data_IF_363503222996
#
_entry.id   IF_363503222996
#
_cell.length_a   1.000
_cell.length_b   1.000
_cell.length_c   1.000
_cell.angle_alpha   90.00
_cell.angle_beta   90.00
_cell.angle_gamma   90.00
#
_symmetry.space_group_name_H-M   'P 1'
#
loop_
_entity.id
_entity.type
_entity.pdbx_description
1 polymer ?
#
# COMPACT_ATOMS: atom_id res chain seq x y z
N UNK A 1 -20.60 34.19 37.76
CA UNK A 1 -21.08 32.76 37.66
C UNK A 1 -21.57 32.38 36.39
N UNK A 2 -21.05 30.93 35.76
CA UNK A 2 -21.74 30.64 34.71
C UNK A 2 -20.64 29.93 34.12
N UNK A 3 -20.86 28.27 34.67
CA UNK A 3 -20.19 27.28 34.78
C UNK A 3 -20.45 26.69 32.84
N UNK A 4 -19.25 26.82 31.86
CA UNK A 4 -19.32 25.36 30.72
C UNK A 4 -19.01 24.54 30.86
N UNK A 5 -20.24 23.71 30.73
CA UNK A 5 -19.78 22.22 30.56
C UNK A 5 -19.40 21.80 29.60
N UNK A 6 -18.09 21.27 30.19
CA UNK A 6 -17.35 20.05 29.01
C UNK A 6 -18.11 19.28 28.08
N UNK A 7 -18.66 18.98 27.21
CA UNK A 7 -19.11 18.08 26.31
C UNK A 7 -18.13 17.05 26.01
N UNK A 8 -18.00 16.20 26.92
CA UNK A 8 -17.12 15.17 26.37
C UNK A 8 -17.83 14.39 25.31
N UNK A 9 -17.28 14.48 23.83
CA UNK A 9 -17.26 13.48 22.93
C UNK A 9 -17.11 12.21 23.06
N UNK A 10 -18.54 11.80 23.45
CA UNK A 10 -18.74 10.07 23.32
C UNK A 10 -17.92 8.96 22.26
N UNK A 11 -17.30 8.60 22.56
CA UNK A 11 -16.62 7.38 21.67
C UNK A 11 -17.81 7.03 20.57
N UNK A 12 -17.44 6.87 19.52
CA UNK A 12 -18.81 5.99 18.94
C UNK A 12 -18.61 4.57 19.08
N UNK A 13 -19.28 3.66 19.85
CA UNK A 13 -19.26 2.45 19.90
C UNK A 13 -18.36 1.96 18.49
N UNK A 14 -16.94 1.16 18.74
CA UNK A 14 -16.23 0.58 17.64
C UNK A 14 -17.33 -0.76 16.95
N UNK A 15 -17.59 -0.97 16.22
CA UNK A 15 -18.80 -1.66 15.24
C UNK A 15 -17.60 -2.54 15.27
N UNK A 16 -18.52 -3.83 15.34
CA UNK A 16 -17.59 -5.29 15.34
C UNK A 16 -16.99 -5.37 14.26
N UNK A 17 -15.73 -5.67 13.57
CA UNK A 17 -15.30 -5.72 12.20
C UNK A 17 -15.73 -6.89 11.31
N UNK A 18 -15.89 -6.64 10.66
CA UNK A 18 -16.66 -7.51 9.46
C UNK A 18 -16.07 -8.55 9.13
N UNK A 19 -14.43 -8.43 8.80
CA UNK A 19 -14.00 -9.57 8.71
C UNK A 19 -13.37 -10.05 10.00
N UNK A 20 -12.51 -10.91 10.55
CA UNK A 20 -11.97 -10.68 11.72
C UNK A 20 -10.98 -11.72 11.67
N UNK A 21 -9.35 -12.09 10.95
CA UNK A 21 -8.67 -13.15 11.05
C UNK A 21 -7.96 -13.07 12.53
N UNK A 22 -8.05 -14.09 13.53
CA UNK A 22 -7.22 -14.22 14.83
C UNK A 22 -6.45 -15.41 14.60
N UNK A 23 -5.24 -15.23 15.14
CA UNK A 23 -3.80 -15.69 15.84
C UNK A 23 -3.98 -16.69 14.63
N UNK A 24 -4.17 -16.44 13.48
CA UNK A 24 -4.15 -17.42 11.69
C UNK A 24 -2.55 -17.55 11.99
N UNK A 25 -2.53 -19.16 11.73
CA UNK A 25 -1.07 -20.00 11.12
C UNK A 25 -1.42 -20.62 10.43
N UNK A 26 -0.49 -20.84 9.17
CA UNK A 26 -0.44 -21.72 7.92
C UNK A 26 1.27 -22.30 8.10
N UNK A 27 1.34 -23.64 8.20
CA UNK A 27 2.64 -24.40 7.94
C UNK A 27 2.86 -25.24 7.16
N UNK A 28 3.34 -25.31 6.07
CA UNK A 28 3.62 -26.41 4.95
C UNK A 28 5.12 -26.98 5.88
N UNK A 29 5.11 -28.11 6.15
CA UNK A 29 6.36 -28.71 6.38
C UNK A 29 6.93 -27.99 7.66
N UNK A 30 8.18 -27.96 7.59
CA UNK A 30 9.02 -26.79 8.55
C UNK A 30 9.10 -25.57 8.54
N UNK A 31 7.88 -24.68 7.23
CA UNK A 31 8.21 -23.20 6.91
C UNK A 31 7.11 -22.39 7.28
N UNK A 32 6.89 -21.83 7.64
CA UNK A 32 5.76 -20.78 8.22
C UNK A 32 5.49 -20.27 6.47
N UNK A 33 4.33 -20.22 5.96
CA UNK A 33 3.84 -19.54 4.87
C UNK A 33 3.48 -18.22 5.72
N UNK A 34 2.05 -18.68 6.87
CA UNK A 34 1.67 -17.23 7.44
C UNK A 34 2.05 -17.77 9.07
N UNK A 35 2.56 -16.82 9.86
CA UNK A 35 2.88 -17.17 10.88
C UNK A 35 2.18 -16.12 12.22
N UNK A 36 1.05 -16.55 12.91
CA UNK A 36 0.74 -15.82 13.69
C UNK A 36 0.11 -14.07 12.97
N UNK A 37 -0.55 -14.52 12.44
CA UNK A 37 -1.43 -13.29 11.55
C UNK A 37 -2.69 -12.74 12.14
N UNK A 38 -3.24 -11.95 12.67
CA UNK A 38 -4.64 -11.11 13.29
C UNK A 38 -4.88 -10.01 12.78
N UNK A 39 -5.93 -10.12 12.10
CA UNK A 39 -6.14 -8.74 11.45
C UNK A 39 -7.74 -8.09 11.05
N UNK A 40 -8.06 -7.12 11.57
CA UNK A 40 -9.60 -6.74 11.40
C UNK A 40 -10.06 -5.85 10.55
N UNK A 41 -10.80 -6.33 9.30
CA UNK A 41 -11.26 -5.40 8.16
C UNK A 41 -12.57 -5.17 8.62
N UNK A 42 -13.24 -3.89 8.30
CA UNK A 42 -14.58 -2.96 8.33
C UNK A 42 -15.06 -3.50 7.19
N UNK A 43 -16.32 -2.80 7.40
CA UNK A 43 -17.22 -3.47 6.06
C UNK A 43 -17.48 -1.97 5.10
N UNK A 44 -17.17 -2.70 3.71
CA UNK A 44 -16.91 -1.74 2.57
C UNK A 44 -15.70 -1.16 2.42
N UNK A 45 -14.30 -1.49 3.12
CA UNK A 45 -13.14 -1.51 3.81
C UNK A 45 -12.50 -1.87 2.06
N UNK A 46 -11.62 -1.61 1.29
CA UNK A 46 -10.39 -2.11 0.65
C UNK A 46 -9.53 -2.27 1.66
N UNK A 47 -9.01 -3.57 1.58
CA UNK A 47 -8.08 -3.44 2.55
C UNK A 47 -7.02 -4.53 1.60
N UNK A 48 -5.70 -3.80 1.31
CA UNK A 48 -4.52 -4.39 0.37
C UNK A 48 -3.23 -5.11 1.59
N UNK A 49 -3.25 -6.22 0.92
CA UNK A 49 -1.91 -6.98 1.52
C UNK A 49 -0.52 -6.76 0.56
N UNK A 50 0.20 -5.93 0.95
CA UNK A 50 1.19 -5.74 0.43
C UNK A 50 2.64 -6.45 0.66
N UNK A 51 3.18 -6.96 0.13
CA UNK A 51 4.51 -7.40 0.48
C UNK A 51 5.35 -8.07 -0.82
N UNK A 52 6.75 -8.45 -0.73
CA UNK A 52 7.85 -9.58 -1.55
C UNK A 52 7.17 -10.64 -1.85
N UNK A 53 7.63 -11.45 -3.03
CA UNK A 53 7.30 -12.51 -4.01
C UNK A 53 7.72 -14.00 -2.48
N UNK A 54 6.42 -14.63 -2.13
CA UNK A 54 6.80 -15.59 -1.39
C UNK A 54 6.16 -15.24 0.08
N UNK A 55 6.10 -13.99 0.75
CA UNK A 55 5.82 -13.44 2.33
C UNK A 55 4.66 -14.12 2.95
N UNK A 56 4.15 -14.96 1.86
CA UNK A 56 2.98 -15.57 2.46
C UNK A 56 1.35 -14.91 1.93
N UNK A 57 1.23 -13.73 1.37
CA UNK A 57 -0.14 -13.02 0.91
C UNK A 57 -1.07 -13.74 0.44
N UNK A 58 -0.61 -14.43 -0.48
CA UNK A 58 -1.39 -15.56 -1.63
C UNK A 58 -1.90 -16.77 -0.99
N UNK A 59 -1.62 -17.33 0.27
CA UNK A 59 -1.11 -18.18 0.93
C UNK A 59 -2.83 -17.73 1.70
N UNK A 60 -2.41 -16.46 2.35
CA UNK A 60 -3.72 -16.25 3.36
C UNK A 60 -5.05 -15.64 2.54
N UNK A 61 -5.14 -15.25 1.49
CA UNK A 61 -5.97 -14.60 0.44
C UNK A 61 -6.71 -16.36 0.11
N UNK A 62 -5.67 -17.61 0.21
CA UNK A 62 -6.37 -18.75 -0.25
C UNK A 62 -6.92 -19.42 0.85
N UNK A 63 -6.54 -19.15 2.12
CA UNK A 63 -7.46 -19.72 3.29
C UNK A 63 -8.31 -18.62 3.52
N UNK A 64 -8.66 -17.28 3.54
CA UNK A 64 -9.80 -16.46 2.81
C UNK A 64 -11.15 -17.32 2.43
N UNK A 65 -10.34 -17.99 1.09
CA UNK A 65 -11.23 -18.46 -0.21
C UNK A 65 -11.70 -19.43 0.28
N UNK A 66 -10.74 -20.33 1.23
CA UNK A 66 -11.28 -21.72 1.54
C UNK A 66 -10.54 -22.75 0.55
N UNK A 67 -9.70 -22.44 -0.29
CA UNK A 67 -8.58 -22.95 -1.29
C UNK A 67 -7.60 -23.87 -0.39
N UNK A 68 -7.22 -23.13 0.92
CA UNK A 68 -6.18 -23.84 1.80
C UNK A 68 -6.78 -23.66 3.27
N UNK A 69 -6.49 -24.69 4.27
CA UNK A 69 -6.69 -24.68 5.43
C UNK A 69 -6.37 -24.21 6.24
N UNK A 70 -5.93 -23.31 7.01
CA UNK A 70 -5.32 -22.77 8.31
C UNK A 70 -4.43 -24.05 8.81
N UNK A 71 -3.34 -24.21 10.04
CA UNK A 71 -2.68 -24.85 10.51
C UNK A 71 -3.48 -24.99 12.50
N UNK A 72 -3.87 -23.38 12.64
CA UNK A 72 -4.51 -23.17 13.27
C UNK A 72 -4.92 -21.57 13.50
N UNK A 73 -5.90 -21.39 14.18
CA UNK A 73 -6.50 -20.10 14.18
C UNK A 73 -7.79 -19.56 13.62
N UNK A 74 -8.42 -18.19 13.87
CA UNK A 74 -10.01 -18.59 13.56
C UNK A 74 -10.32 -17.59 12.11
N UNK A 75 -11.16 -17.48 10.92
CA UNK A 75 -11.21 -16.46 10.32
C UNK A 75 -13.16 -16.44 10.44
N UNK A 76 -13.18 -15.06 11.18
CA UNK A 76 -15.14 -14.94 11.10
C UNK A 76 -15.31 -13.79 10.05
N UNK A 77 -16.59 -14.20 9.26
CA UNK A 77 -16.98 -12.78 8.60
C UNK A 77 -18.51 -12.66 8.73
N UNK A 78 -18.75 -11.38 8.86
CA UNK A 78 -19.86 -11.27 9.51
C UNK A 78 -20.39 -11.83 11.11
N UNK A 79 -19.56 -12.23 11.78
CA UNK A 79 -20.38 -12.86 13.07
C UNK A 79 -19.83 -14.74 12.87
N UNK A 80 -19.66 -15.05 11.71
CA UNK A 80 -19.85 -16.27 11.50
C UNK A 80 -18.35 -17.00 10.66
N UNK A 81 -17.96 -17.92 11.91
CA UNK A 81 -16.58 -18.82 11.33
C UNK A 81 -16.74 -19.59 9.46
N UNK A 82 -15.70 -19.10 8.99
CA UNK A 82 -16.17 -19.88 7.76
C UNK A 82 -15.09 -20.60 7.37
N UNK A 83 -13.66 -21.39 8.81
CA UNK A 83 -12.85 -21.79 8.49
C UNK A 83 -13.24 -23.23 8.23
N UNK A 84 -14.23 -23.81 8.28
CA UNK A 84 -14.73 -25.12 8.23
C UNK A 84 -15.68 -25.26 7.05
N UNK A 85 -16.14 -23.93 6.66
CA UNK A 85 -16.66 -23.67 5.41
C UNK A 85 -16.25 -24.61 3.88
N UNK A 86 -16.69 -25.47 3.06
CA UNK A 86 -16.13 -25.29 1.66
C UNK A 86 -15.93 -23.97 0.96
N UNK A 87 -14.91 -24.00 0.05
CA UNK A 87 -14.98 -22.77 -1.09
C UNK A 87 -16.53 -22.09 -1.50
N UNK A 88 -16.64 -23.06 -1.96
CA UNK A 88 -18.83 -22.66 -2.73
C UNK A 88 -19.84 -22.37 -1.91
N UNK A 89 -19.22 -22.65 -0.59
CA UNK A 89 -20.72 -22.65 0.71
C UNK A 89 -20.08 -21.29 1.36
N UNK A 90 -19.09 -20.52 0.68
CA UNK A 90 -18.48 -18.95 1.44
C UNK A 90 -19.06 -18.00 0.61
N UNK A 91 -19.76 -16.65 1.37
CA UNK A 91 -20.07 -15.60 0.56
C UNK A 91 -19.29 -15.14 -0.16
N UNK A 92 -18.02 -15.66 -0.08
CA UNK A 92 -17.11 -15.07 -0.78
C UNK A 92 -16.82 -15.47 -2.37
N UNK A 93 -16.01 -14.35 -3.28
CA UNK A 93 -15.49 -14.42 -4.38
C UNK A 93 -14.58 -14.25 -4.61
N UNK A 94 -13.90 -14.74 -5.73
CA UNK A 94 -12.40 -14.37 -6.13
C UNK A 94 -12.50 -14.33 -7.27
N UNK A 95 -11.11 -13.37 -7.65
CA UNK A 95 -10.89 -13.37 -9.03
C UNK A 95 -9.21 -13.45 -8.99
N UNK A 96 -8.85 -14.56 -9.70
CA UNK A 96 -7.55 -14.69 -10.21
C UNK A 96 -6.97 -13.86 -10.73
N UNK A 97 -5.14 -13.76 -10.79
CA UNK A 97 -4.38 -13.04 -11.57
C UNK A 97 -4.65 -13.35 -12.85
N UNK A 98 -4.84 -14.81 -13.17
CA UNK A 98 -4.77 -14.82 -14.60
C UNK A 98 -6.32 -14.69 -15.35
N UNK A 99 -7.23 -13.93 -13.95
CA UNK A 99 -8.61 -13.72 -14.87
C UNK A 99 -9.59 -15.00 -14.44
N UNK A 100 -8.81 -15.82 -14.96
CA UNK A 100 -9.76 -17.71 -15.06
C UNK A 100 -11.21 -16.97 -16.03
N UNK A 101 -11.15 -16.49 -16.68
CA UNK A 101 -12.43 -16.64 -17.89
C UNK A 101 -12.69 -18.21 -18.70
N UNK A 102 -13.82 -18.61 -18.55
CA UNK A 102 -13.76 -19.35 -19.46
C UNK A 102 -14.11 -19.51 -20.85
N UNK A 103 -13.05 -19.79 -21.80
CA UNK A 103 -12.57 -19.23 -22.82
C UNK A 103 -13.37 -19.71 -23.95
N UNK A 104 -14.12 -20.96 -24.27
CA UNK A 104 -15.18 -21.41 -24.99
C UNK A 104 -16.90 -20.93 -24.75
N UNK A 105 -17.11 -19.72 -23.88
CA UNK A 105 -18.25 -19.16 -23.09
C UNK A 105 -17.62 -17.46 -23.43
N UNK A 106 -18.86 -16.70 -24.15
CA UNK A 106 -18.70 -15.43 -24.14
C UNK A 106 -18.55 -14.55 -23.64
N UNK A 107 -19.00 -13.27 -23.36
CA UNK A 107 -18.84 -12.57 -21.69
C UNK A 107 -19.98 -12.23 -21.08
N UNK A 108 -21.46 -12.65 -21.79
CA UNK A 108 -22.42 -12.91 -21.18
C UNK A 108 -22.39 -13.86 -20.68
N UNK A 109 -22.35 -15.40 -21.10
CA UNK A 109 -22.35 -15.95 -20.69
C UNK A 109 -21.37 -16.46 -19.21
N UNK A 110 -19.95 -15.66 -19.26
CA UNK A 110 -19.09 -16.00 -18.60
C UNK A 110 -19.95 -15.28 -16.82
N UNK A 111 -20.55 -14.02 -17.27
CA UNK A 111 -21.24 -13.41 -16.23
C UNK A 111 -22.20 -14.13 -15.55
N UNK A 112 -22.94 -14.85 -16.35
CA UNK A 112 -23.85 -15.83 -15.86
C UNK A 112 -23.83 -17.07 -15.33
N UNK A 113 -22.59 -17.80 -15.15
CA UNK A 113 -22.20 -19.15 -15.19
C UNK A 113 -22.61 -19.24 -13.28
N UNK A 114 -22.02 -18.05 -12.42
CA UNK A 114 -22.52 -18.48 -11.53
C UNK A 114 -23.44 -18.48 -10.64
N UNK A 115 -24.79 -17.69 -11.50
CA UNK A 115 -26.03 -17.44 -11.38
C UNK A 115 -26.53 -18.57 -11.97
N UNK A 116 -26.59 -19.60 -12.85
CA UNK A 116 -27.03 -20.63 -13.23
C UNK A 116 -27.06 -21.79 -12.46
N UNK A 117 -25.48 -21.96 -12.44
CA UNK A 117 -25.49 -22.67 -10.59
C UNK A 117 -25.77 -22.53 -10.13
N UNK A 118 -26.50 -21.38 -9.21
CA UNK A 118 -27.01 -21.05 -7.98
C UNK A 118 -28.52 -21.24 -8.26
N UNK A 119 -28.89 -21.61 -9.35
CA UNK A 119 -30.30 -22.14 -9.81
C UNK A 119 -30.99 -20.65 -10.05
N UNK A 120 -30.54 -19.64 -10.30
CA UNK A 120 -31.57 -18.38 -10.29
C UNK A 120 -32.40 -18.45 -11.72
N UNK A 121 -33.62 -18.13 -11.31
CA UNK A 121 -34.51 -18.08 -12.69
C UNK A 121 -33.92 -16.92 -14.00
N UNK A 122 -34.57 -17.33 -14.91
CA UNK A 122 -33.63 -16.73 -16.04
C UNK A 122 -34.32 -15.15 -16.50
N UNK A 123 -35.16 -14.84 -16.03
CA UNK A 123 -35.50 -13.30 -16.34
C UNK A 123 -34.57 -12.24 -15.33
N UNK A 124 -34.39 -13.66 -13.73
CA UNK A 124 -33.34 -12.63 -12.84
C UNK A 124 -31.92 -12.76 -13.40
N UNK A 125 -31.43 -13.43 -14.35
CA UNK A 125 -30.33 -13.86 -14.50
C UNK A 125 -30.08 -12.71 -15.36
N UNK A 126 -30.84 -12.40 -16.84
CA UNK A 126 -30.86 -11.59 -17.60
C UNK A 126 -30.75 -10.30 -17.18
N UNK A 127 -31.61 -10.07 -16.20
CA UNK A 127 -31.59 -8.44 -15.47
C UNK A 127 -30.19 -8.22 -14.84
N UNK A 128 -29.50 -9.57 -14.01
CA UNK A 128 -28.22 -8.95 -13.08
C UNK A 128 -27.34 -9.29 -14.15
N UNK A 129 -27.04 -9.69 -15.23
CA UNK A 129 -25.86 -9.89 -16.23
C UNK A 129 -26.53 -8.31 -16.81
N UNK A 130 -27.60 -7.99 -17.33
CA UNK A 130 -27.13 -6.68 -18.18
C UNK A 130 -26.65 -5.42 -16.86
N UNK A 131 -27.52 -5.46 -15.59
CA UNK A 131 -26.93 -4.50 -14.97
C UNK A 131 -24.89 -4.57 -14.70
N UNK A 132 -24.58 -6.09 -14.29
CA UNK A 132 -23.40 -5.54 -13.87
C UNK A 132 -22.31 -5.49 -15.52
N UNK A 133 -22.82 -5.61 -16.77
CA UNK A 133 -22.39 -5.21 -18.20
C UNK A 133 -22.33 -3.60 -18.22
N UNK A 134 -23.64 -3.43 -17.82
CA UNK A 134 -23.84 -1.62 -17.50
C UNK A 134 -22.70 -1.00 -17.14
N UNK A 135 -22.62 -1.49 -15.84
CA UNK A 135 -21.69 -1.26 -14.57
C UNK A 135 -20.26 -1.18 -15.02
N UNK A 136 -19.36 -2.17 -15.51
CA UNK A 136 -17.98 -2.25 -16.05
C UNK A 136 -18.31 -2.13 -17.77
N UNK A 137 -19.43 -1.25 -18.13
CA UNK A 137 -19.14 -0.92 -19.54
C UNK A 137 -19.04 -1.74 -20.85
N UNK A 138 -19.67 -2.66 -20.59
CA UNK A 138 -19.20 -3.75 -21.56
C UNK A 138 -20.71 -4.38 -21.90
N UNK A 139 -21.70 -3.48 -21.89
CA UNK A 139 -22.81 -4.02 -22.77
C UNK A 139 -22.54 -4.22 -24.16
N UNK A 140 -21.60 -3.43 -25.45
CA UNK A 140 -21.59 -3.82 -26.72
C UNK A 140 -20.85 -5.04 -26.68
N UNK A 141 -19.79 -5.55 -25.95
CA UNK A 141 -19.03 -6.89 -26.25
C UNK A 141 -19.78 -8.17 -25.71
N UNK A 142 -21.42 -8.03 -24.78
CA UNK A 142 -21.81 -9.08 -24.34
C UNK A 142 -21.51 -10.36 -25.23
N UNK A 143 -21.87 -10.71 -26.36
CA UNK A 143 -21.60 -11.79 -27.13
C UNK A 143 -19.94 -11.84 -27.49
N UNK A 144 -18.90 -10.95 -27.27
CA UNK A 144 -17.71 -11.87 -27.73
C UNK A 144 -16.87 -12.92 -26.41
N UNK A 145 -15.93 -13.23 -27.06
CA UNK A 145 -15.18 -14.33 -26.37
C UNK A 145 -14.05 -13.59 -26.06
N UNK A 146 -13.66 -13.94 -24.92
CA UNK A 146 -12.34 -13.85 -23.91
C UNK A 146 -10.95 -13.16 -25.17
N UNK A 147 -11.05 -14.15 -25.83
CA UNK A 147 -9.40 -13.57 -27.13
C UNK A 147 -9.61 -12.48 -27.54
N UNK A 148 -11.32 -12.22 -27.89
CA UNK A 148 -11.63 -10.82 -28.77
C UNK A 148 -11.34 -8.95 -27.74
N UNK A 149 -10.80 -9.69 -26.58
CA UNK A 149 -11.11 -8.85 -26.02
C UNK A 149 -9.66 -8.32 -25.63
N UNK A 150 -9.73 -7.16 -25.10
CA UNK A 150 -8.19 -6.20 -24.86
C UNK A 150 -7.95 -6.78 -23.51
N UNK A 151 -6.73 -6.84 -22.51
CA UNK A 151 -6.35 -7.19 -21.11
C UNK A 151 -7.39 -6.75 -19.92
N UNK A 152 -7.44 -5.08 -20.20
CA UNK A 152 -8.48 -4.19 -19.65
C UNK A 152 -9.68 -4.80 -19.37
N UNK A 153 -10.28 -5.12 -20.33
CA UNK A 153 -11.77 -6.05 -20.66
C UNK A 153 -11.87 -7.03 -20.24
N UNK A 154 -10.96 -8.01 -20.34
CA UNK A 154 -11.01 -9.34 -19.48
C UNK A 154 -10.89 -8.78 -18.64
N UNK A 155 -10.32 -8.29 -17.76
CA UNK A 155 -10.32 -7.67 -16.44
C UNK A 155 -11.95 -7.49 -16.03
N UNK A 156 -12.37 -6.87 -16.22
CA UNK A 156 -13.79 -6.36 -16.17
C UNK A 156 -15.19 -7.07 -16.25
N UNK A 157 -14.53 -8.37 -17.25
CA UNK A 157 -15.78 -9.13 -17.45
C UNK A 157 -15.20 -9.92 -16.11
N UNK A 158 -13.73 -10.36 -15.77
CA UNK A 158 -13.86 -11.16 -14.26
C UNK A 158 -14.55 -10.28 -13.26
N UNK A 159 -14.21 -9.01 -12.95
CA UNK A 159 -14.64 -8.65 -12.00
C UNK A 159 -16.44 -8.54 -12.50
N UNK A 160 -16.93 -8.27 -12.79
CA UNK A 160 -18.45 -8.38 -13.32
C UNK A 160 -18.68 -9.80 -12.51
N UNK A 161 -18.24 -10.75 -13.48
CA UNK A 161 -18.40 -11.86 -12.89
C UNK A 161 -18.30 -12.40 -11.23
N UNK A 162 -17.05 -11.82 -10.79
CA UNK A 162 -16.91 -12.35 -9.34
C UNK A 162 -18.36 -11.05 -8.56
N UNK A 163 -18.68 -9.96 -8.95
CA UNK A 163 -19.31 -9.23 -8.30
C UNK A 163 -20.91 -10.02 -8.57
N UNK A 164 -21.22 -10.24 -9.64
CA UNK A 164 -22.78 -10.74 -10.05
C UNK A 164 -23.60 -11.45 -8.98
N UNK A 165 -22.68 -12.53 -8.14
CA UNK A 165 -23.47 -13.31 -7.66
C UNK A 165 -23.49 -12.86 -5.73
N UNK A 166 -23.34 -10.95 -6.00
CA UNK A 166 -23.63 -10.08 -4.41
C UNK A 166 -22.59 -11.02 -3.63
N UNK A 167 -21.32 -10.86 -3.58
CA UNK A 167 -20.26 -11.51 -2.19
C UNK A 167 -20.41 -10.65 -1.15
N UNK A 168 -20.61 -11.29 -0.41
CA UNK A 168 -19.98 -10.18 1.06
C UNK A 168 -18.82 -9.82 1.19
N UNK A 169 -17.84 -10.86 0.74
CA UNK A 169 -16.67 -10.37 0.66
C UNK A 169 -16.14 -10.67 -0.68
N UNK A 170 -15.09 -9.95 -1.49
CA UNK A 170 -14.50 -9.68 -2.69
C UNK A 170 -12.95 -10.08 -2.59
N UNK A 171 -12.42 -11.10 -2.90
CA UNK A 171 -10.87 -11.16 -3.02
C UNK A 171 -10.69 -10.86 -4.43
N UNK A 172 -9.46 -10.31 -4.20
CA UNK A 172 -8.25 -10.19 -5.53
C UNK A 172 -7.11 -10.32 -5.23
N UNK A 173 -6.61 -11.57 -6.54
CA UNK A 173 -5.30 -12.25 -6.52
C UNK A 173 -4.44 -10.88 -7.65
N UNK A 174 -3.60 -10.14 -7.31
CA UNK A 174 -2.77 -9.24 -8.18
C UNK A 174 -3.46 -8.77 -9.56
N UNK A 175 -4.72 -7.97 -9.08
CA UNK A 175 -5.95 -7.79 -10.12
C UNK A 175 -5.11 -6.80 -11.54
N UNK A 176 -3.76 -6.50 -11.07
CA UNK A 176 -3.54 -5.53 -12.39
C UNK A 176 -2.42 -6.27 -12.98
N UNK A 177 -1.85 -7.09 -12.35
CA UNK A 177 -0.48 -7.98 -12.90
C UNK A 177 -0.66 -7.96 -14.46
N UNK A 178 -1.54 -8.68 -14.71
CA UNK A 178 -1.26 -8.52 -16.20
C UNK A 178 -1.26 -7.67 -17.02
N UNK A 179 -1.53 -6.14 -16.86
CA UNK A 179 -1.73 -5.42 -17.71
C UNK A 179 -0.61 -4.16 -17.50
N UNK A 180 -0.17 -3.78 -19.09
CA UNK A 180 0.97 -2.96 -19.20
C UNK A 180 0.73 -1.49 -18.08
N UNK A 181 1.93 -0.71 -17.92
CA UNK A 181 1.99 0.30 -17.15
C UNK A 181 0.60 1.66 -17.16
N UNK A 182 0.37 1.75 -18.27
CA UNK A 182 -0.16 2.93 -18.66
C UNK A 182 -2.02 2.58 -18.85
N UNK A 183 -2.37 1.50 -18.78
CA UNK A 183 -3.59 0.92 -19.12
C UNK A 183 -3.79 0.47 -17.33
N UNK A 184 -2.68 0.01 -16.68
CA UNK A 184 -2.41 0.37 -15.20
C UNK A 184 -3.26 0.97 -14.60
N UNK A 185 -2.40 2.25 -14.57
CA UNK A 185 -3.21 3.32 -14.27
C UNK A 185 -4.35 3.52 -14.27
N UNK A 186 -5.15 3.42 -15.24
CA UNK A 186 -6.34 3.83 -15.48
C UNK A 186 -7.30 3.24 -15.28
N UNK A 187 -7.00 1.84 -15.58
CA UNK A 187 -7.99 0.74 -14.60
C UNK A 187 -7.69 0.66 -13.11
N UNK A 188 -6.83 0.91 -12.42
CA UNK A 188 -6.53 1.08 -10.91
C UNK A 188 -7.75 1.76 -10.33
N UNK A 189 -8.17 2.96 -11.22
CA UNK A 189 -9.47 4.07 -10.77
C UNK A 189 -10.48 3.55 -11.29
N UNK A 190 -10.66 2.83 -11.75
CA UNK A 190 -12.03 2.28 -12.35
C UNK A 190 -12.16 0.98 -11.58
N UNK A 191 -11.54 0.38 -10.99
CA UNK A 191 -11.83 -0.90 -10.37
C UNK A 191 -12.43 -0.25 -9.12
N UNK A 192 -11.43 0.81 -8.48
CA UNK A 192 -12.12 0.79 -6.97
C UNK A 192 -12.97 1.60 -6.82
N UNK A 193 -13.78 2.63 -8.21
CA UNK A 193 -14.70 3.09 -8.44
C UNK A 193 -15.88 2.08 -8.52
N UNK A 194 -15.77 0.75 -9.21
CA UNK A 194 -16.92 0.21 -9.36
C UNK A 194 -17.30 -0.74 -7.52
N UNK A 195 -16.08 -0.74 -7.24
CA UNK A 195 -16.02 -1.78 -6.13
C UNK A 195 -16.69 -0.91 -4.23
N UNK A 196 -16.29 0.18 -4.96
CA UNK A 196 -17.10 1.44 -3.74
C UNK A 196 -18.33 1.92 -3.78
N UNK A 197 -18.45 1.54 -5.57
CA UNK A 197 -20.34 1.69 -5.98
C UNK A 197 -21.01 0.50 -5.84
N UNK A 198 -20.98 -0.61 -5.62
CA UNK A 198 -20.84 -1.88 -4.79
C UNK A 198 -21.27 -1.62 -3.33
N UNK A 199 -20.33 -1.26 -2.73
CA UNK A 199 -20.32 -1.10 -1.65
C UNK A 199 -19.80 -2.35 -1.04
N UNK A 200 -19.39 -3.30 -1.91
CA UNK A 200 -18.26 -4.90 -1.07
C UNK A 200 -17.29 -4.38 -0.68
N UNK A 201 -16.60 -5.63 0.60
CA UNK A 201 -15.94 -5.25 1.13
C UNK A 201 -14.24 -6.36 0.62
N UNK A 202 -13.57 -5.85 -0.10
CA UNK A 202 -12.59 -6.01 -0.84
C UNK A 202 -11.31 -6.48 0.01
N UNK A 203 -10.93 -7.74 -0.04
CA UNK A 203 -9.14 -8.08 -0.14
C UNK A 203 -8.48 -8.10 -1.10
N UNK A 204 -7.38 -7.54 -0.93
CA UNK A 204 -6.31 -7.73 -2.32
C UNK A 204 -4.97 -8.06 -2.08
N UNK A 205 -4.35 -8.71 -2.50
CA UNK A 205 -3.30 -9.08 -2.73
C UNK A 205 -1.83 -8.35 -3.80
N UNK A 206 -1.37 -8.13 -3.53
CA UNK A 206 -0.49 -7.29 -4.57
C UNK A 206 1.54 -7.30 -4.48
N UNK A 207 2.18 -7.20 -5.30
CA UNK A 207 3.33 -6.68 -4.69
C UNK A 207 4.06 -4.87 -5.50
N UNK A 208 2.96 -4.49 -5.78
CA UNK A 208 3.30 -3.31 -6.43
C UNK A 208 2.73 -2.31 -5.92
N UNK A 209 3.53 -1.36 -5.12
CA UNK A 209 3.72 0.17 -3.98
C UNK A 209 2.33 0.35 -5.09
N UNK A 210 2.02 0.89 -5.54
CA UNK A 210 1.88 2.21 -6.35
C UNK A 210 -0.06 1.78 -6.57
N UNK A 211 -0.01 0.23 -7.11
CA UNK A 211 -1.43 -0.20 -6.97
C UNK A 211 -1.81 0.01 -5.30
N UNK A 212 -1.32 -0.57 -4.36
CA UNK A 212 -1.75 -0.64 -3.07
C UNK A 212 -1.77 0.82 -2.45
N UNK A 213 -1.06 1.66 -2.75
CA UNK A 213 -1.36 2.98 -2.25
C UNK A 213 -2.67 4.00 -3.12
N UNK A 214 -2.83 3.34 -4.12
CA UNK A 214 -3.92 4.29 -5.31
C UNK A 214 -5.29 3.49 -4.52
N UNK A 215 -5.24 2.35 -4.41
CA UNK A 215 -6.62 1.39 -4.33
C UNK A 215 -6.91 1.55 -3.09
N UNK A 216 -6.20 0.96 -1.90
CA UNK A 216 -6.75 0.53 -0.48
C UNK A 216 -6.75 1.65 0.28
N UNK A 217 -8.08 1.68 1.26
CA UNK A 217 -7.95 2.13 2.20
C UNK A 217 -7.47 1.94 3.60
N UNK A 218 -6.96 1.01 3.34
CA UNK A 218 -5.66 0.70 4.49
C UNK A 218 -4.77 -0.58 3.52
N UNK A 219 -3.33 -0.56 4.01
CA UNK A 219 -2.68 -1.73 3.37
C UNK A 219 -2.07 -2.68 5.04
N UNK A 220 -1.88 -3.75 4.57
CA UNK A 220 -0.89 -4.21 5.67
C UNK A 220 0.48 -4.58 4.99
N UNK A 221 1.66 -4.30 5.66
CA UNK A 221 2.83 -4.93 4.67
C UNK A 221 3.20 -5.85 5.53
N UNK A 222 3.55 -7.21 4.74
CA UNK A 222 4.02 -8.15 5.20
C UNK A 222 5.10 -8.78 4.65
N UNK A 223 5.57 -9.33 6.03
CA UNK A 223 7.08 -10.12 5.60
C UNK A 223 6.92 -11.28 6.49
N UNK A 224 7.78 -12.54 5.76
CA UNK A 224 8.37 -13.63 6.37
C UNK A 224 6.69 -13.96 7.21
N UNK A 225 5.81 -14.15 6.47
CA UNK A 225 4.42 -14.78 6.90
C UNK A 225 3.95 -14.19 7.94
N UNK A 226 4.13 -12.26 8.42
CA UNK A 226 3.79 -11.31 9.68
C UNK A 226 3.47 -10.69 8.73
N UNK A 227 2.54 -9.81 9.60
CA UNK A 227 2.32 -8.21 9.18
C UNK A 227 2.95 -7.17 10.07
N UNK A 228 4.03 -6.32 9.62
CA UNK A 228 4.45 -5.79 10.27
C UNK A 228 4.24 -4.67 10.68
N UNK A 229 3.41 -3.96 9.40
CA UNK A 229 2.41 -3.08 9.96
C UNK A 229 0.65 -2.85 9.25
N UNK A 230 0.24 -2.18 10.09
CA UNK A 230 -0.92 -1.84 9.31
C UNK A 230 -1.15 -0.05 9.22
N UNK A 231 -1.96 0.50 8.63
CA UNK A 231 -2.42 1.88 8.40
C UNK A 231 -2.73 2.51 7.12
N UNK A 232 -3.13 3.51 7.09
CA UNK A 232 -3.41 4.33 5.58
C UNK A 232 -2.30 4.41 4.81
N UNK A 233 -2.65 4.48 3.90
CA UNK A 233 -1.29 4.18 2.60
C UNK A 233 -0.14 5.42 3.22
N UNK A 234 -1.16 6.78 3.50
CA UNK A 234 -0.24 7.91 4.23
C UNK A 234 0.45 7.72 5.25
N UNK A 235 0.22 6.49 6.43
CA UNK A 235 0.75 6.80 7.64
C UNK A 235 1.94 5.55 7.11
N UNK A 236 1.66 4.56 6.32
CA UNK A 236 2.75 3.55 6.24
C UNK A 236 3.74 4.14 5.07
N UNK A 237 3.64 5.11 4.71
CA UNK A 237 4.48 5.88 3.80
C UNK A 237 5.30 6.97 4.37
N UNK A 238 4.65 7.75 5.23
CA UNK A 238 5.04 8.84 6.21
C UNK A 238 5.80 8.62 7.59
N UNK A 239 5.00 6.93 8.12
CA UNK A 239 5.53 7.04 9.24
C UNK A 239 5.63 5.66 9.54
N UNK A 240 6.74 4.92 8.73
CA UNK A 240 7.12 3.34 8.86
C UNK A 240 7.80 3.19 10.28
N UNK A 241 6.92 1.76 10.80
CA UNK A 241 7.18 1.82 11.94
C UNK A 241 8.77 0.97 12.37
N UNK A 242 9.69 0.50 11.06
CA UNK A 242 10.56 -0.49 10.91
C UNK A 242 11.39 0.21 9.60
N UNK A 243 12.88 -0.36 9.69
CA UNK A 243 13.60 -0.20 8.44
C UNK A 243 13.04 -0.99 7.30
N UNK A 244 12.57 -2.34 7.52
CA UNK A 244 12.16 -3.01 6.36
C UNK A 244 10.93 -1.72 5.84
N UNK A 245 9.83 -1.98 6.66
CA UNK A 245 8.71 -1.22 5.87
C UNK A 245 8.82 0.45 5.46
N UNK A 246 9.78 0.76 5.94
CA UNK A 246 10.53 2.15 5.10
C UNK A 246 11.03 2.20 3.63
N UNK A 247 12.03 1.25 3.57
CA UNK A 247 12.93 0.23 2.29
C UNK A 247 12.35 -0.09 1.18
N UNK A 248 11.01 -0.94 2.02
CA UNK A 248 10.26 -1.78 1.06
C UNK A 248 8.94 -0.88 0.62
N UNK A 249 8.79 0.50 0.82
CA UNK A 249 7.92 1.73 0.67
C UNK A 249 8.34 2.45 -0.09
N UNK A 250 8.66 2.62 -1.41
CA UNK A 250 9.36 3.72 -2.07
C UNK A 250 10.91 3.84 -1.66
N UNK A 251 11.72 4.73 -2.27
CA UNK A 251 12.86 4.76 -1.40
C UNK A 251 13.37 5.78 -0.34
N UNK A 252 14.28 5.27 -0.21
CA UNK A 252 14.37 6.05 1.81
C UNK A 252 15.89 6.08 1.76
N UNK A 253 16.43 7.54 2.23
CA UNK A 253 17.84 7.69 2.22
C UNK A 253 18.05 6.87 3.80
N UNK A 254 19.26 6.18 4.34
CA UNK A 254 19.27 5.75 5.59
C UNK A 254 20.63 6.03 6.35
N UNK A 255 20.67 7.22 6.98
CA UNK A 255 21.72 7.28 7.94
C UNK A 255 22.15 6.42 9.61
N UNK A 256 23.01 5.95 9.69
CA UNK A 256 22.90 5.42 10.82
C UNK A 256 23.61 6.61 12.12
N UNK A 257 22.84 6.18 13.12
CA UNK A 257 23.25 7.34 13.99
C UNK A 257 23.28 6.93 15.68
N UNK A 258 23.70 7.44 16.82
CA UNK A 258 22.97 7.51 17.98
C UNK A 258 22.24 8.52 18.63
N UNK A 259 21.15 8.08 19.17
CA UNK A 259 20.71 9.93 19.78
C UNK A 259 21.73 10.19 21.17
N UNK A 260 22.26 11.03 21.02
CA UNK A 260 22.63 11.88 21.88
C UNK A 260 21.88 13.40 22.93
N UNK A 261 20.52 13.55 21.98
CA UNK A 261 19.49 14.02 23.18
C UNK A 261 18.24 13.74 22.65
N UNK A 262 17.60 13.78 24.31
CA UNK A 262 16.36 12.61 23.78
C UNK A 262 15.84 13.90 24.93
N UNK A 263 14.42 14.43 23.91
CA UNK A 263 13.91 15.61 25.08
C UNK A 263 12.23 15.47 24.70
N UNK A 264 11.75 16.07 25.01
CA UNK A 264 9.93 16.24 25.09
C UNK A 264 9.28 16.69 23.52
N UNK A 265 10.00 17.54 23.26
CA UNK A 265 10.11 18.64 22.02
C UNK A 265 10.68 17.98 20.89
N UNK A 266 12.41 17.46 20.72
CA UNK A 266 13.14 17.11 19.79
C UNK A 266 14.20 16.55 20.19
N UNK A 267 14.62 15.52 19.41
CA UNK A 267 16.04 14.27 19.47
C UNK A 267 17.15 14.95 18.57
N UNK A 268 18.06 14.84 19.19
CA UNK A 268 19.47 14.83 18.49
C UNK A 268 19.91 14.00 18.33
N UNK A 269 20.17 13.73 17.28
CA UNK A 269 20.83 12.58 16.40
C UNK A 269 22.32 12.51 15.67
N UNK A 270 23.16 12.22 16.48
CA UNK A 270 24.75 12.01 15.87
C UNK A 270 25.19 11.10 14.82
N UNK A 271 25.70 11.20 13.55
CA UNK A 271 25.64 10.41 12.55
C UNK A 271 26.92 10.67 12.18
N UNK A 272 27.53 9.63 11.09
CA UNK A 272 29.05 10.00 10.39
C UNK A 272 28.96 11.08 9.77
N UNK A 273 27.64 11.34 8.78
CA UNK A 273 27.78 12.46 7.81
C UNK A 273 27.58 14.27 8.72
N UNK A 274 26.31 13.81 9.46
CA UNK A 274 25.91 15.19 10.59
C UNK A 274 25.39 15.15 11.42
N UNK A 275 25.07 16.04 12.18
CA UNK A 275 23.52 15.98 13.37
C UNK A 275 22.68 16.21 13.14
N UNK A 276 21.85 15.13 13.11
CA UNK A 276 20.10 14.96 12.97
C UNK A 276 19.49 15.81 13.73
N UNK A 277 18.84 16.86 13.99
CA UNK A 277 17.43 17.62 14.74
C UNK A 277 16.26 16.97 14.47
N UNK A 278 15.60 16.53 14.77
CA UNK A 278 14.46 16.02 14.60
C UNK A 278 13.24 16.62 15.55
N UNK A 279 12.21 17.16 14.98
CA UNK A 279 11.42 18.02 15.59
C UNK A 279 10.49 17.96 16.64
N UNK A 280 10.49 16.48 17.16
CA UNK A 280 9.41 15.87 18.07
C UNK A 280 9.79 14.62 18.84
N UNK A 281 9.86 14.58 19.80
CA UNK A 281 10.37 13.50 20.89
C UNK A 281 10.12 12.52 20.68
N UNK A 282 11.07 11.72 21.03
CA UNK A 282 11.17 9.95 20.77
C UNK A 282 11.87 9.74 22.65
N UNK A 283 10.48 9.12 23.44
CA UNK A 283 10.88 8.56 24.54
C UNK A 283 11.59 7.35 24.89
N UNK A 284 12.94 7.47 25.55
CA UNK A 284 13.40 6.42 26.30
C UNK A 284 14.41 5.82 25.17
N UNK A 285 14.96 6.76 23.92
CA UNK A 285 15.89 6.51 23.23
C UNK A 285 17.48 6.62 23.30
N UNK A 286 17.71 7.51 24.90
CA UNK A 286 18.52 8.40 24.70
C UNK A 286 20.10 7.46 24.76
N UNK A 287 21.24 7.45 23.89
CA UNK A 287 22.26 6.49 23.63
C UNK A 287 21.81 5.22 22.87
N UNK A 288 20.80 4.99 22.51
CA UNK A 288 20.41 4.22 21.36
C UNK A 288 21.31 3.75 19.94
N UNK A 289 21.53 3.28 19.03
CA UNK A 289 21.59 3.26 18.09
C UNK A 289 20.34 3.37 16.98
N UNK A 290 20.44 4.06 16.08
CA UNK A 290 19.12 4.73 15.46
C UNK A 290 19.47 4.38 13.59
N UNK A 291 18.58 4.31 13.16
CA UNK A 291 18.32 4.86 11.50
C UNK A 291 17.60 5.97 11.21
N UNK A 292 18.10 6.96 11.04
CA UNK A 292 17.80 8.04 10.45
C UNK A 292 17.23 7.87 8.74
N UNK A 293 15.52 7.63 8.82
CA UNK A 293 15.25 7.92 7.53
C UNK A 293 14.47 9.22 7.04
N UNK A 294 14.96 9.31 5.88
CA UNK A 294 14.18 10.87 5.30
C UNK A 294 14.20 10.07 3.32
N UNK A 295 13.02 10.33 3.28
CA UNK A 295 12.61 10.12 1.34
C UNK A 295 13.56 11.51 0.34
N UNK A 296 13.61 10.95 -0.35
CA UNK A 296 13.96 11.45 -1.53
C UNK A 296 13.96 12.89 -1.93
N UNK A 297 12.43 13.15 -1.93
CA UNK A 297 11.41 14.10 -2.31
C UNK A 297 11.60 14.97 -1.04
N UNK A 298 11.92 15.04 0.39
CA UNK A 298 11.93 15.64 0.93
C UNK A 298 13.44 16.13 1.09
N UNK A 299 14.26 15.95 0.47
CA UNK A 299 15.33 16.92 0.80
C UNK A 299 16.07 17.80 -0.54
N UNK A 300 16.36 19.24 0.07
CA UNK A 300 16.37 20.10 -1.44
C UNK A 300 17.74 19.89 -1.60
N UNK A 301 18.21 20.55 -3.02
CA UNK A 301 19.47 20.43 -3.19
C UNK A 301 19.87 21.68 -3.98
N UNK A 302 20.90 22.20 -3.94
CA UNK A 302 21.81 23.39 -3.97
C UNK A 302 23.33 23.61 -4.27
N UNK A 303 23.86 24.56 -4.87
CA UNK A 303 24.95 24.63 -5.03
C UNK A 303 25.60 25.72 -3.97
N UNK A 304 24.87 26.34 -3.59
CA UNK A 304 25.24 27.35 -2.26
C UNK A 304 24.24 26.48 -0.65
N UNK A 305 25.50 27.02 -0.35
CA UNK A 305 24.72 26.27 1.42
C UNK A 305 23.45 27.17 1.70
N UNK A 306 22.59 26.18 2.42
CA UNK A 306 21.68 27.20 2.74
C UNK A 306 21.26 28.30 3.37
N UNK A 307 20.70 29.16 3.41
CA UNK A 307 20.12 30.18 4.02
C UNK A 307 19.95 30.37 5.40
N UNK A 308 19.92 30.72 6.45
CA UNK A 308 19.22 31.17 8.22
C UNK A 308 17.76 31.67 7.31
N UNK A 309 16.46 31.00 7.20
CA UNK A 309 15.42 31.06 7.01
C UNK A 309 14.89 30.40 5.53
N UNK A 310 15.43 29.53 5.12
CA UNK A 310 15.25 29.06 4.33
C UNK A 310 14.80 27.68 4.94
N UNK A 311 14.56 27.20 6.22
CA UNK A 311 14.46 26.29 6.80
C UNK A 311 13.07 26.49 7.59
N UNK A 312 12.15 25.64 7.57
CA UNK A 312 11.18 26.02 8.70
C UNK A 312 11.07 25.81 10.11
N UNK A 313 12.14 24.74 10.71
CA UNK A 313 12.80 24.28 11.87
C UNK A 313 13.52 25.26 12.96
N UNK A 314 13.32 25.31 13.70
CA UNK A 314 14.45 25.76 14.87
C UNK A 314 15.45 25.17 14.78
N UNK A 315 16.53 24.15 13.92
CA UNK A 315 17.15 23.30 13.98
C UNK A 315 18.45 24.52 14.40
N UNK A 316 19.38 23.74 15.57
CA UNK A 316 20.29 24.38 15.60
C UNK A 316 21.77 24.64 14.43
N UNK A 317 21.60 26.04 13.81
CA UNK A 317 22.96 26.08 12.92
C UNK A 317 23.92 24.94 12.59
N UNK A 318 23.34 24.08 11.54
CA UNK A 318 24.44 23.33 10.86
C UNK A 318 24.11 21.60 10.84
N UNK A 319 22.98 21.27 11.60
CA UNK A 319 22.33 20.51 11.54
C UNK A 319 20.91 19.96 10.43
N UNK A 320 21.25 19.02 9.97
CA UNK A 320 19.98 18.60 8.65
C UNK A 320 20.66 19.00 7.93
N UNK A 321 22.24 18.73 7.50
CA UNK A 321 22.51 19.44 5.91
C UNK A 321 23.92 18.27 6.31
N UNK A 322 24.36 18.14 4.57
CA UNK A 322 25.60 17.82 4.02
C UNK A 322 26.25 17.90 2.96
N UNK A 323 27.28 18.15 2.28
CA UNK A 323 27.74 18.37 1.50
C UNK A 323 28.45 17.21 0.65
N UNK A 324 28.10 17.27 -0.49
CA UNK A 324 28.56 16.36 -1.26
C UNK A 324 28.83 16.71 -2.79
N UNK A 325 29.20 15.25 -3.82
CA UNK A 325 29.18 15.33 -5.22
C UNK A 325 27.97 14.69 -5.52
N UNK A 326 27.61 15.64 -6.74
CA UNK A 326 26.74 15.01 -7.65
C UNK A 326 27.73 13.54 -8.73
N UNK A 327 27.08 12.76 -8.53
CA UNK A 327 27.96 11.37 -9.10
C UNK A 327 26.54 11.03 -10.35
N UNK A 328 25.50 11.35 -10.45
CA UNK A 328 24.87 10.38 -11.43
C UNK A 328 23.11 11.53 -11.39
N UNK A 329 22.86 11.64 -12.49
CA UNK A 329 21.31 12.24 -12.98
C UNK A 329 20.82 11.64 -13.54
N UNK A 330 19.38 11.23 -13.16
CA UNK A 330 18.57 10.45 -13.37
C UNK A 330 16.83 11.42 -14.01
N UNK A 331 16.84 11.67 -15.11
CA UNK A 331 15.87 12.85 -15.78
C UNK A 331 14.69 11.95 -16.01
N UNK A 332 13.62 12.49 -15.56
CA UNK A 332 12.46 11.15 -15.50
C UNK A 332 11.25 11.72 -16.18
N UNK A 333 11.45 12.70 -16.67
CA UNK A 333 10.33 14.41 -16.99
C UNK A 333 9.78 15.30 -15.94
N UNK A 334 8.92 14.75 -15.32
CA UNK A 334 8.17 14.95 -14.52
C UNK A 334 9.11 15.85 -13.25
N UNK A 335 9.91 14.49 -12.91
CA UNK A 335 10.94 14.50 -11.64
C UNK A 335 12.45 14.27 -12.26
N UNK A 336 13.66 14.99 -11.41
CA UNK A 336 15.05 14.45 -11.42
C UNK A 336 14.99 13.95 -10.36
N UNK A 337 15.91 12.88 -10.77
CA UNK A 337 16.84 12.02 -9.33
C UNK A 337 18.27 12.54 -9.62
N UNK A 338 19.03 13.10 -8.49
CA UNK A 338 20.15 13.17 -8.05
C UNK A 338 20.94 12.17 -6.91
N UNK A 339 22.20 11.51 -7.52
CA UNK A 339 22.62 11.01 -6.74
C UNK A 339 23.57 11.95 -6.14
N UNK A 340 23.69 11.79 -4.99
CA UNK A 340 24.79 12.74 -4.12
C UNK A 340 25.67 11.80 -3.00
N UNK A 341 27.12 11.61 -3.56
CA UNK A 341 28.08 10.75 -3.19
C UNK A 341 28.68 11.96 -1.82
N UNK A 342 28.15 11.57 -0.37
CA UNK A 342 29.19 12.25 0.36
C UNK A 342 30.37 11.87 0.75
N UNK A 343 31.55 12.20 1.50
CA UNK A 343 32.44 12.46 2.19
C UNK A 343 32.75 10.71 2.83
N UNK A 344 31.68 10.25 3.45
CA UNK A 344 31.71 9.04 3.98
C UNK A 344 31.61 7.87 2.90
N UNK A 345 31.22 8.08 1.82
CA UNK A 345 31.03 6.96 0.82
C UNK A 345 29.53 6.86 0.61
N UNK A 346 28.55 7.39 1.85
CA UNK A 346 27.28 7.19 1.51
C UNK A 346 26.64 8.04 0.13
N UNK A 347 25.58 7.27 -0.32
CA UNK A 347 25.07 8.14 -1.58
C UNK A 347 23.59 8.07 -1.60
N UNK A 348 23.33 9.58 -1.08
CA UNK A 348 22.30 10.01 -1.06
C UNK A 348 21.17 10.03 -2.46
N UNK A 349 19.90 9.71 -2.60
CA UNK A 349 19.23 10.03 -3.66
C UNK A 349 17.75 11.35 -3.16
N UNK A 350 18.34 12.62 -4.04
CA UNK A 350 17.85 13.77 -3.61
C UNK A 350 16.41 13.43 -5.33
N UNK A 351 15.44 13.98 -5.07
CA UNK A 351 14.11 14.04 -6.26
C UNK A 351 13.67 15.33 -6.02
N UNK A 352 13.74 15.88 -7.40
CA UNK A 352 13.39 17.24 -7.27
C UNK A 352 12.11 17.09 -8.72
N UNK A 353 10.54 18.24 -8.46
CA UNK A 353 9.90 18.30 -9.13
C UNK A 353 10.43 19.37 -10.43
N UNK A 354 10.04 19.26 -11.50
CA UNK A 354 10.76 19.36 -13.03
C UNK A 354 9.65 20.59 -12.96
N UNK A 355 9.17 21.50 -12.52
CA UNK A 355 7.94 22.26 -12.23
C UNK A 355 8.03 23.60 -13.39
N UNK A 356 9.44 24.54 -13.83
CA UNK A 356 9.91 24.93 -14.45
C UNK A 356 10.79 24.69 -15.87
N UNK A 357 10.44 24.86 -16.74
CA UNK A 357 11.07 24.51 -18.14
C UNK A 357 12.76 24.88 -18.03
N UNK A 358 13.19 26.27 -17.34
CA UNK A 358 14.54 27.06 -17.13
C UNK A 358 14.66 27.07 -15.62
N UNK A 359 14.81 26.42 -14.97
CA UNK A 359 14.99 26.97 -13.81
C UNK A 359 16.15 26.78 -13.00
N UNK A 360 16.85 27.86 -13.65
CA UNK A 360 18.82 28.61 -12.75
C UNK A 360 19.61 27.50 -13.70
N UNK A 361 21.11 27.70 -13.23
CA UNK A 361 21.93 26.97 -13.73
C UNK A 361 21.52 25.31 -13.93
N UNK A 362 21.71 24.53 -14.66
CA UNK A 362 21.82 22.74 -14.91
C UNK A 362 22.46 22.47 -13.60
N UNK A 363 22.43 21.85 -12.72
CA UNK A 363 23.33 21.03 -11.83
C UNK A 363 23.83 19.99 -12.47
N UNK A 364 25.40 19.38 -12.88
CA UNK A 364 26.09 18.98 -13.66
C UNK A 364 26.86 17.59 -12.37
N UNK A 365 26.63 16.66 -13.41
CA UNK A 365 27.28 15.31 -12.44
C UNK A 365 28.91 16.05 -12.69
N UNK A 366 29.72 15.81 -11.54
CA UNK A 366 30.68 16.37 -10.94
C UNK A 366 30.96 17.64 -10.11
N UNK A 367 29.45 18.14 -10.01
CA UNK A 367 29.33 19.21 -9.33
C UNK A 367 29.31 18.97 -7.84
N UNK A 368 29.59 20.26 -7.04
CA UNK A 368 29.66 19.87 -5.46
C UNK A 368 28.29 20.58 -5.19
N UNK A 369 27.95 20.02 -4.30
CA UNK A 369 26.49 20.56 -3.68
C UNK A 369 25.74 20.26 -2.56
N UNK A 370 25.23 20.98 -1.79
CA UNK A 370 24.53 21.24 -0.47
C UNK A 370 23.25 20.06 -0.74
N UNK A 371 22.97 19.17 0.35
CA UNK A 371 21.89 18.83 0.37
C UNK A 371 21.59 19.04 1.63
N UNK A 372 20.21 19.21 1.92
CA UNK A 372 19.49 19.53 3.32
C UNK A 372 18.12 18.92 3.60
N UNK A 373 17.61 18.93 4.63
CA UNK A 373 16.18 18.47 5.20
C UNK A 373 15.90 18.63 6.19
N UNK A 374 14.50 19.23 6.26
CA UNK A 374 13.90 19.65 7.76
C UNK A 374 13.54 18.50 8.70
N UNK A 375 13.36 18.75 9.93
CA UNK A 375 13.20 17.87 11.29
C UNK A 375 12.09 17.28 11.23
N UNK A 376 11.02 17.66 10.89
CA UNK A 376 9.55 16.98 10.88
C UNK A 376 9.70 16.12 9.56
N UNK A 377 10.54 15.85 8.42
CA UNK A 377 10.81 14.83 7.93
C UNK A 377 11.24 13.85 7.73
N UNK A 378 12.16 13.74 9.10
CA UNK A 378 12.58 12.89 9.42
C UNK A 378 12.11 11.62 10.27
N UNK A 379 12.45 10.57 9.86
CA UNK A 379 11.52 9.53 10.70
C UNK A 379 12.80 8.62 11.30
N UNK A 380 12.79 8.22 12.61
CA UNK A 380 13.57 7.65 13.08
C UNK A 380 13.08 6.15 13.46
N UNK A 381 13.54 5.24 13.15
CA UNK A 381 14.02 4.05 13.36
C UNK A 381 14.27 3.08 14.14
N UNK A 382 13.55 2.26 15.59
CA UNK A 382 14.33 1.83 16.77
C UNK A 382 15.19 0.22 16.10
N UNK A 383 14.23 0.04 15.11
CA UNK A 383 14.42 -1.33 14.64
C UNK A 383 14.59 -2.18 13.39
#
# INVERSE_FOLDING_TARGET
MSAAASQSAAAKPVAAAFLQIRHIVKQFDEVFAVDDVSLDIEQGEIFALLGSSGCGKSTLLRMLAGFETPTSGQIVLGGQDIVGLAPYDRPINMMFQSYALFPHLNVWDNIAFGLRRDGMPKPDITQRVDEMLEMVQLKPYAKRKPHQLSGGQQQRVALARSLAKRPRLLLLDEPLGALDAKLRQRTQLELVHIIQRVGVTCVMVTHDQEEAMTMATRIGVMSEGKILQIGRPEEIYETPNCRFVADFIGTVNLFKGRVSVDEADHVVIDSLECRHYVSHGITGTQGMEVDVAVRPEKMALQATPPLAGERESAAEDGCNQVQGVITDIAYLGSLTTYHVRLASGLVLKVTQTNAARHAGVPLLSGDPVWVWWDGTDIVVLTR
#
